data_IF_079698890989
#
_entry.id   IF_079698890989
#
_cell.length_a   1.000
_cell.length_b   1.000
_cell.length_c   1.000
_cell.angle_alpha   90.00
_cell.angle_beta   90.00
_cell.angle_gamma   90.00
#
_symmetry.space_group_name_H-M   'P 1'
#
loop_
_entity.id
_entity.type
_entity.pdbx_description
1 polymer ?
#
# COMPACT_ATOMS: atom_id res chain seq x y z
N UNK A 1 20.37 -21.14 -0.37
CA UNK A 1 20.49 -20.05 -1.07
C UNK A 1 19.09 -18.97 -0.74
N UNK A 2 19.30 -18.21 -0.76
CA UNK A 2 18.41 -16.90 -0.66
C UNK A 2 18.01 -16.40 -1.71
N UNK A 3 16.60 -15.97 -2.06
CA UNK A 3 16.58 -15.95 -3.40
C UNK A 3 17.05 -14.49 -3.68
N UNK A 4 17.93 -14.28 -4.37
CA UNK A 4 18.33 -12.41 -4.39
C UNK A 4 17.26 -11.57 -5.60
N UNK A 5 17.14 -10.88 -4.37
CA UNK A 5 15.50 -9.96 -4.89
C UNK A 5 15.27 -8.50 -5.96
N UNK A 6 15.22 -9.01 -7.13
CA UNK A 6 15.21 -8.15 -7.81
C UNK A 6 13.85 -7.34 -8.40
N UNK A 7 13.83 -6.23 -8.99
CA UNK A 7 12.59 -5.41 -9.16
C UNK A 7 11.09 -6.20 -9.49
N UNK A 8 11.73 -7.41 -9.96
CA UNK A 8 10.54 -8.65 -10.84
C UNK A 8 9.73 -8.91 -9.51
N UNK A 9 10.25 -8.99 -8.28
CA UNK A 9 9.67 -9.36 -7.21
C UNK A 9 7.69 -8.75 -6.67
N UNK A 10 8.34 -7.22 -7.25
CA UNK A 10 7.08 -6.56 -7.06
C UNK A 10 6.27 -6.63 -7.82
N UNK A 11 6.46 -6.31 -8.92
CA UNK A 11 5.60 -7.18 -10.23
C UNK A 11 4.89 -8.83 -9.69
N UNK A 12 5.61 -9.56 -9.30
CA UNK A 12 5.24 -11.04 -8.86
C UNK A 12 4.32 -10.79 -7.99
N UNK A 13 4.62 -10.09 -6.79
CA UNK A 13 3.27 -9.92 -5.57
C UNK A 13 2.06 -9.58 -5.88
N UNK A 14 2.16 -8.09 -7.20
CA UNK A 14 1.00 -7.48 -7.95
C UNK A 14 0.11 -8.05 -8.78
N UNK A 15 1.30 -9.28 -9.35
CA UNK A 15 0.52 -10.01 -10.27
C UNK A 15 -0.46 -10.87 -9.94
N UNK A 16 -0.31 -11.81 -8.31
CA UNK A 16 -0.97 -12.42 -7.36
C UNK A 16 -2.41 -11.91 -6.92
N UNK A 17 -2.40 -10.44 -7.25
CA UNK A 17 -3.76 -9.25 -6.90
C UNK A 17 -4.41 -9.99 -8.07
N UNK A 18 -4.07 -10.00 -9.24
CA UNK A 18 -5.32 -10.81 -10.41
C UNK A 18 -6.05 -11.79 -10.19
N UNK A 19 -5.19 -12.67 -9.08
CA UNK A 19 -5.82 -14.12 -9.05
C UNK A 19 -7.00 -13.89 -8.12
N UNK A 20 -7.34 -12.34 -7.40
CA UNK A 20 -8.18 -12.05 -6.35
C UNK A 20 -9.95 -11.90 -7.32
N UNK A 21 -10.54 -12.38 -6.99
CA UNK A 21 -11.84 -11.87 -8.19
C UNK A 21 -12.24 -10.51 -6.90
N UNK A 22 -11.87 -9.12 -7.53
CA UNK A 22 -11.92 -7.79 -6.72
C UNK A 22 -13.38 -6.98 -8.29
N UNK A 23 -14.46 -6.95 -7.78
CA UNK A 23 -15.12 -6.09 -8.22
C UNK A 23 -15.78 -5.17 -7.73
N UNK A 24 -15.77 -3.82 -8.60
CA UNK A 24 -16.38 -2.97 -7.99
C UNK A 24 -15.27 -2.28 -6.48
N UNK A 25 -14.40 -3.10 -6.19
CA UNK A 25 -13.28 -2.80 -5.21
C UNK A 25 -13.69 -3.69 -3.96
N UNK A 26 -14.38 -4.64 -4.27
CA UNK A 26 -14.93 -5.77 -3.05
C UNK A 26 -14.47 -7.05 -3.60
N UNK A 27 -14.20 -7.73 -2.24
CA UNK A 27 -13.73 -9.11 -3.06
C UNK A 27 -15.02 -9.85 -3.08
N UNK A 28 -15.34 -10.51 -4.13
CA UNK A 28 -16.30 -11.46 -4.28
C UNK A 28 -16.55 -12.60 -3.65
N UNK A 29 -17.75 -12.54 -3.55
CA UNK A 29 -18.25 -13.79 -1.97
C UNK A 29 -16.92 -13.79 -1.09
N UNK A 30 -16.39 -13.10 -0.69
CA UNK A 30 -15.70 -13.36 0.67
C UNK A 30 -14.67 -12.22 1.27
N UNK A 31 -13.87 -12.41 2.34
CA UNK A 31 -13.03 -11.33 3.35
C UNK A 31 -11.51 -11.13 3.16
N UNK A 32 -11.29 -10.84 3.96
CA UNK A 32 -9.69 -10.64 4.04
C UNK A 32 -9.17 -11.89 3.58
N UNK A 33 -9.71 -13.02 4.15
CA UNK A 33 -8.79 -14.57 4.38
C UNK A 33 -9.22 -15.45 3.72
N UNK A 34 -10.41 -15.11 2.93
CA UNK A 34 -10.82 -15.69 1.29
C UNK A 34 -9.66 -16.00 1.09
N UNK A 35 -9.53 -17.53 0.44
CA UNK A 35 -8.49 -18.55 -0.27
C UNK A 35 -9.05 -18.37 -1.40
N UNK A 36 -8.57 -18.31 -2.55
CA UNK A 36 -8.10 -18.29 -4.12
C UNK A 36 -7.02 -18.83 -4.54
N UNK A 37 -7.42 -20.04 -5.65
CA UNK A 37 -6.45 -20.83 -6.47
C UNK A 37 -5.60 -19.81 -7.19
N UNK A 38 -4.35 -20.60 -7.07
CA UNK A 38 -3.11 -19.73 -7.65
C UNK A 38 -3.39 -21.24 -9.05
N UNK A 39 -2.96 -20.12 -10.28
CA UNK A 39 -2.68 -21.56 -11.76
C UNK A 39 -1.31 -22.15 -11.36
N UNK A 40 -1.41 -23.59 -12.05
CA UNK A 40 -0.42 -24.60 -11.24
C UNK A 40 0.48 -23.84 -12.29
N UNK A 41 0.69 -23.42 -13.28
CA UNK A 41 1.74 -22.61 -13.66
C UNK A 41 2.29 -21.28 -13.51
N UNK A 42 1.70 -20.72 -12.38
CA UNK A 42 2.25 -19.47 -11.80
C UNK A 42 2.56 -20.14 -10.36
N UNK A 43 2.86 -21.56 -9.47
CA UNK A 43 3.02 -21.90 -8.27
C UNK A 43 4.07 -21.65 -8.47
N UNK A 44 5.34 -21.83 -9.41
CA UNK A 44 6.65 -21.47 -9.45
C UNK A 44 6.69 -19.67 -8.94
N UNK A 45 6.18 -18.68 -9.49
CA UNK A 45 6.32 -17.29 -8.82
C UNK A 45 5.99 -17.24 -7.96
N UNK A 46 4.77 -17.84 -7.04
CA UNK A 46 4.48 -17.18 -6.09
C UNK A 46 5.45 -18.30 -5.02
N UNK A 47 6.32 -19.04 -5.33
CA UNK A 47 7.54 -19.92 -4.48
C UNK A 47 8.44 -18.76 -4.73
N UNK A 48 9.14 -17.99 -5.72
CA UNK A 48 9.95 -17.15 -5.36
C UNK A 48 9.69 -15.81 -4.80
N UNK A 49 8.80 -15.76 -4.15
CA UNK A 49 8.27 -14.34 -3.51
C UNK A 49 8.28 -15.11 -2.18
N UNK A 50 8.42 -16.33 -1.71
CA UNK A 50 8.29 -16.91 -0.52
C UNK A 50 6.73 -17.64 -0.34
N UNK A 51 5.85 -17.19 -0.92
CA UNK A 51 4.59 -18.20 -0.83
C UNK A 51 4.33 -19.34 -1.23
N UNK A 52 4.26 -20.23 -0.21
CA UNK A 52 4.39 -21.98 -0.34
C UNK A 52 3.33 -22.82 -0.73
N UNK A 53 1.83 -21.68 -0.67
CA UNK A 53 0.79 -22.46 -0.80
C UNK A 53 0.35 -22.42 -2.39
N UNK A 54 -0.77 -23.32 -2.54
CA UNK A 54 -1.13 -23.21 -4.14
C UNK A 54 -3.06 -22.13 -4.02
N UNK A 55 -3.38 -21.44 -3.07
CA UNK A 55 -3.74 -20.61 -3.20
C UNK A 55 -3.81 -19.14 -2.14
N UNK A 56 -3.76 -18.40 -2.41
CA UNK A 56 -3.41 -16.83 -2.07
C UNK A 56 -4.54 -15.92 -1.55
N UNK A 57 -4.31 -15.33 -0.47
CA UNK A 57 -5.62 -14.54 0.05
C UNK A 57 -5.15 -12.61 0.13
N UNK A 58 -6.09 -11.65 0.57
CA UNK A 58 -5.55 -10.26 0.83
C UNK A 58 -4.79 -10.33 2.07
N UNK A 59 -4.66 -10.74 2.98
CA UNK A 59 -4.04 -11.18 4.32
C UNK A 59 -2.77 -11.71 3.75
N UNK A 60 -2.60 -12.68 2.73
CA UNK A 60 -1.08 -12.81 1.98
C UNK A 60 -0.35 -11.80 1.54
N UNK A 61 -1.25 -11.31 0.18
CA UNK A 61 -0.62 -10.17 -0.71
C UNK A 61 0.42 -8.95 0.70
N UNK A 62 -0.90 -9.06 1.47
CA UNK A 62 -0.55 -7.62 2.42
C UNK A 62 0.77 -8.34 3.48
N UNK A 63 0.40 -9.40 3.96
CA UNK A 63 2.04 -9.84 4.41
C UNK A 63 3.15 -10.14 3.69
N UNK A 64 3.08 -9.71 1.93
CA UNK A 64 3.78 -10.23 0.98
C UNK A 64 4.16 -8.34 0.80
N UNK A 65 3.64 -7.75 0.64
CA UNK A 65 4.20 -6.45 0.87
C UNK A 65 4.92 -6.03 2.16
N UNK A 66 4.31 -6.53 3.08
CA UNK A 66 4.46 -5.66 4.27
C UNK A 66 6.75 -6.19 4.49
N UNK A 67 6.87 -8.09 4.29
CA UNK A 67 8.14 -8.08 3.76
C UNK A 67 8.83 -7.61 3.00
N UNK A 68 8.27 -6.50 2.25
CA UNK A 68 9.31 -6.10 0.74
C UNK A 68 9.17 -5.06 1.03
N UNK A 69 8.63 -4.27 2.23
CA UNK A 69 8.62 -3.02 2.54
C UNK A 69 9.78 -2.84 3.97
N UNK A 70 9.34 -3.94 4.41
CA UNK A 70 10.75 -3.87 5.49
C UNK A 70 11.76 -4.34 5.00
N UNK A 71 12.06 -4.65 3.67
CA UNK A 71 13.77 -4.70 3.17
C UNK A 71 14.54 -3.89 3.09
N UNK A 72 15.75 -3.68 4.07
CA UNK A 72 16.54 -2.55 4.13
C UNK A 72 17.06 -2.34 2.42
N UNK A 73 16.93 -3.55 1.37
CA UNK A 73 17.56 -3.41 0.63
C UNK A 73 16.87 -2.60 -0.75
N UNK A 74 15.39 -2.33 -0.14
CA UNK A 74 14.13 -1.62 -1.77
C UNK A 74 13.94 -0.56 -1.50
N UNK A 75 14.45 0.78 -0.90
CA UNK A 75 14.08 1.95 -1.07
C UNK A 75 14.01 2.49 -2.48
N UNK A 76 14.38 1.50 -3.39
CA UNK A 76 14.16 1.72 -5.18
C UNK A 76 12.39 1.39 -5.40
N UNK A 77 11.64 0.71 -4.42
CA UNK A 77 10.38 0.03 -4.81
C UNK A 77 9.32 1.26 -5.59
N UNK A 78 9.51 2.34 -4.82
CA UNK A 78 9.22 3.50 -5.34
C UNK A 78 10.06 4.13 -6.08
N UNK A 79 10.52 3.86 -7.76
CA UNK A 79 11.26 4.98 -8.43
C UNK A 79 10.87 6.41 -8.17
N UNK A 80 10.79 6.96 -6.66
CA UNK A 80 11.12 8.70 -6.13
C UNK A 80 11.54 9.17 -7.43
N UNK A 81 12.60 9.06 -7.96
CA UNK A 81 12.91 9.66 -9.26
C UNK A 81 12.30 10.26 -10.10
N UNK A 82 11.24 10.17 -10.43
CA UNK A 82 9.67 11.00 -10.91
C UNK A 82 9.59 12.27 -10.95
N UNK A 83 9.15 12.42 -9.30
CA UNK A 83 8.75 13.87 -8.49
C UNK A 83 9.71 14.66 -8.66
N UNK A 84 10.96 14.56 -8.90
CA UNK A 84 11.83 15.78 -9.34
C UNK A 84 11.19 16.73 -10.19
N UNK A 85 10.59 16.29 -11.01
CA UNK A 85 9.81 17.03 -12.48
C UNK A 85 8.67 17.41 -12.50
N UNK A 86 8.01 17.01 -11.36
CA UNK A 86 6.30 17.07 -10.78
C UNK A 86 6.21 18.52 -9.85
N UNK A 87 7.41 19.27 -9.68
CA UNK A 87 7.71 20.52 -8.73
C UNK A 87 7.51 21.52 -9.56
N UNK A 88 7.17 21.69 -10.59
CA UNK A 88 6.70 23.58 -10.98
C UNK A 88 5.40 23.80 -11.22
N UNK A 89 4.88 24.44 -10.70
CA UNK A 89 3.31 24.94 -10.16
C UNK A 89 1.99 24.67 -9.41
N UNK A 90 2.66 23.18 -8.31
CA UNK A 90 1.82 22.96 -7.51
C UNK A 90 1.75 23.02 -6.31
N UNK A 91 0.71 23.67 -5.42
CA UNK A 91 0.79 24.28 -4.23
C UNK A 91 0.77 22.87 -3.05
N UNK A 92 0.59 21.91 -4.05
CA UNK A 92 0.28 20.62 -3.06
C UNK A 92 2.18 19.23 -3.47
N UNK A 93 2.65 19.34 -2.40
CA UNK A 93 3.44 18.11 -3.27
C UNK A 93 3.10 17.21 -3.61
N UNK A 94 3.13 16.43 -4.94
CA UNK A 94 2.39 15.01 -5.20
C UNK A 94 3.05 14.20 -4.35
N UNK A 95 4.49 14.18 -4.04
CA UNK A 95 4.71 12.89 -2.98
C UNK A 95 3.91 12.74 -1.55
N UNK A 96 2.85 13.66 -1.35
CA UNK A 96 1.88 13.68 -0.37
C UNK A 96 1.07 12.60 -0.40
N UNK A 97 0.69 12.44 -1.93
CA UNK A 97 -0.84 12.24 -2.21
C UNK A 97 -0.99 10.62 -1.34
N UNK A 98 0.09 9.78 -1.17
CA UNK A 98 0.02 8.32 -1.10
C UNK A 98 0.63 8.27 0.36
N UNK A 99 1.20 9.37 0.90
CA UNK A 99 0.88 9.47 2.41
C UNK A 99 -0.01 9.35 3.23
N UNK A 100 -1.13 10.80 2.62
CA UNK A 100 -1.75 11.53 2.96
C UNK A 100 -3.00 10.05 2.86
N UNK A 101 -3.24 9.36 2.02
CA UNK A 101 -4.00 8.36 0.97
C UNK A 101 -3.66 7.78 2.68
N UNK A 102 -3.18 7.37 3.09
CA UNK A 102 -2.45 5.80 4.66
C UNK A 102 -2.78 6.74 5.42
N UNK A 103 -2.36 7.85 6.09
CA UNK A 103 -2.50 8.57 6.89
C UNK A 103 -4.33 8.68 7.43
N UNK A 104 -5.14 9.31 6.12
CA UNK A 104 -6.51 9.02 5.91
C UNK A 104 -7.53 8.01 6.21
N UNK A 105 -7.11 6.56 5.75
CA UNK A 105 -7.32 5.22 5.52
C UNK A 105 -6.88 4.76 7.22
N UNK A 106 -5.74 5.06 7.67
CA UNK A 106 -5.73 4.60 8.74
C UNK A 106 -6.38 4.99 10.48
N UNK A 107 -7.33 6.71 9.87
CA UNK A 107 -8.21 7.39 10.45
C UNK A 107 -9.72 7.14 10.04
N UNK A 108 -9.99 6.07 9.13
CA UNK A 108 -11.14 5.63 8.60
C UNK A 108 -11.81 6.71 7.73
N UNK A 109 -11.36 7.75 6.94
CA UNK A 109 -11.65 8.50 6.47
C UNK A 109 -11.79 8.18 5.22
N UNK A 110 -12.92 7.25 5.01
CA UNK A 110 -13.04 6.49 3.95
C UNK A 110 -13.15 7.62 2.50
N UNK A 111 -13.22 9.00 2.58
CA UNK A 111 -14.05 9.48 1.54
C UNK A 111 -12.57 10.57 0.94
N UNK A 112 -11.39 11.00 2.25
CA UNK A 112 -10.41 11.68 1.92
C UNK A 112 -9.41 10.20 1.53
N UNK A 113 -9.30 8.96 2.01
CA UNK A 113 -8.86 8.06 1.50
C UNK A 113 -8.74 7.91 0.10
N UNK A 114 -10.02 7.96 -0.56
CA UNK A 114 -10.28 7.30 -1.74
C UNK A 114 -10.04 8.62 -2.46
N UNK A 115 -9.85 9.65 -2.05
CA UNK A 115 -9.79 11.16 -3.03
C UNK A 115 -8.21 11.33 -3.41
N UNK A 116 -7.66 10.53 -2.38
CA UNK A 116 -6.05 10.91 -1.87
C UNK A 116 -5.33 9.62 -2.79
N UNK A 117 -6.15 9.05 -2.88
CA UNK A 117 -5.57 7.19 -3.91
C UNK A 117 -5.86 7.39 -5.21
N UNK A 118 -6.95 8.11 -5.73
CA UNK A 118 -6.90 7.97 -6.99
C UNK A 118 -6.07 9.33 -7.56
N UNK A 119 -6.36 10.25 -6.52
CA UNK A 119 -4.86 11.10 -7.08
C UNK A 119 -3.91 10.74 -7.34
N UNK A 120 -3.52 9.68 -6.44
CA UNK A 120 -1.96 9.24 -6.18
C UNK A 120 -2.14 7.90 -7.92
N UNK A 121 -3.01 7.46 -8.17
CA UNK A 121 -2.78 6.81 -9.13
C UNK A 121 -2.94 7.63 -10.19
N UNK A 122 -2.97 8.53 -10.19
CA UNK A 122 -3.58 9.54 -11.63
C UNK A 122 -1.96 10.61 -12.13
N UNK A 123 -1.28 10.82 -10.76
CA UNK A 123 -0.37 11.47 -10.60
C UNK A 123 1.14 10.60 -10.75
N UNK A 124 0.73 9.40 -9.72
CA UNK A 124 2.20 8.73 -9.52
C UNK A 124 2.29 7.82 -10.14
N UNK A 125 1.14 7.64 -11.24
CA UNK A 125 1.81 6.48 -12.16
C UNK A 125 1.31 4.91 -11.60
N UNK A 126 0.87 4.79 -10.17
CA UNK A 126 0.63 3.60 -9.54
C UNK A 126 -0.21 2.35 -10.83
N UNK A 127 0.42 0.80 -10.49
CA UNK A 127 0.41 0.00 -11.19
C UNK A 127 -1.50 0.04 -10.44
N UNK A 128 -2.50 -0.27 -11.52
CA UNK A 128 -3.71 -0.31 -11.63
C UNK A 128 -4.00 -1.62 -10.49
N UNK A 129 -3.46 -2.63 -10.39
CA UNK A 129 -3.37 -4.21 -9.74
C UNK A 129 -3.22 -3.66 -8.40
N UNK A 130 -2.17 -2.53 -7.95
CA UNK A 130 -1.80 -1.75 -6.52
C UNK A 130 -2.99 -0.79 -6.31
N UNK A 131 -3.11 0.02 -7.03
CA UNK A 131 -4.46 0.87 -6.96
C UNK A 131 -5.50 0.20 -6.57
N UNK A 132 -6.12 -0.85 -7.22
CA UNK A 132 -7.09 -1.86 -6.87
C UNK A 132 -7.14 -2.29 -5.81
N UNK A 133 -5.86 -2.99 -5.26
CA UNK A 133 -5.75 -3.53 -3.83
C UNK A 133 -5.92 -2.95 -2.88
N UNK A 134 -5.62 -1.30 -3.17
CA UNK A 134 -5.71 -0.28 -1.99
C UNK A 134 -7.11 0.37 -1.99
N UNK A 135 -7.77 0.19 -3.12
CA UNK A 135 -9.14 0.65 -3.13
C UNK A 135 -10.09 -0.72 -2.43
N UNK A 136 -9.95 -1.86 -2.75
CA UNK A 136 -10.15 -2.35 -1.69
C UNK A 136 -10.10 -2.40 -0.29
N UNK A 137 -9.24 -2.65 -0.45
CA UNK A 137 -8.67 -2.28 1.61
C UNK A 137 -9.80 -1.36 1.95
N UNK A 138 -9.64 -0.46 1.58
CA UNK A 138 -10.01 1.10 2.07
C UNK A 138 -11.78 0.94 2.35
N UNK A 139 -12.37 0.52 1.12
CA UNK A 139 -13.91 0.19 1.08
C UNK A 139 -14.22 -0.53 1.51
N UNK A 140 -13.89 -1.82 1.95
CA UNK A 140 -14.09 -2.94 2.64
C UNK A 140 -13.79 -2.39 4.32
N UNK A 141 -14.46 -3.11 4.75
CA UNK A 141 -14.38 -3.14 6.27
C UNK A 141 -13.24 -3.51 7.20
N UNK A 142 -11.83 -3.32 5.93
CA UNK A 142 -10.83 -4.17 6.60
C UNK A 142 -10.16 -2.93 7.18
N UNK A 143 -9.93 -1.64 7.11
CA UNK A 143 -9.56 -0.77 8.31
C UNK A 143 -9.25 -1.39 9.21
N UNK A 144 -9.56 -2.09 10.02
CA UNK A 144 -9.67 -2.03 11.43
C UNK A 144 -9.28 -3.24 11.68
N UNK A 145 -9.00 -3.88 10.67
CA UNK A 145 -8.04 -5.37 10.61
C UNK A 145 -6.51 -4.88 10.71
N UNK A 146 -5.85 -5.82 12.16
CA UNK A 146 -4.30 -5.48 12.52
C UNK A 146 -3.00 -5.56 11.20
N UNK A 147 -3.33 -6.15 10.33
CA UNK A 147 -2.31 -6.46 9.05
C UNK A 147 -2.58 -5.56 8.11
N UNK A 148 -3.89 -5.02 8.21
CA UNK A 148 -4.07 -3.87 7.16
C UNK A 148 -3.39 -2.43 7.88
N UNK A 149 -3.47 -2.41 9.14
CA UNK A 149 -3.36 -1.07 9.82
C UNK A 149 -1.77 -1.25 9.85
N UNK A 150 -1.06 -2.40 10.09
CA UNK A 150 0.40 -2.43 9.90
C UNK A 150 1.35 -1.99 8.63
N UNK A 151 -0.12 -2.93 7.27
CA UNK A 151 0.74 -2.47 6.08
C UNK A 151 0.85 -1.06 5.58
N UNK A 152 -0.58 -0.09 5.85
CA UNK A 152 -0.46 1.00 5.89
C UNK A 152 0.37 2.15 6.44
N UNK A 153 0.91 1.77 7.91
CA UNK A 153 1.72 2.48 8.52
C UNK A 153 3.11 2.26 8.12
N UNK A 154 3.43 0.73 7.69
CA UNK A 154 4.64 0.81 7.11
C UNK A 154 4.89 1.11 5.44
N UNK A 155 3.72 1.47 4.58
CA UNK A 155 4.06 1.79 3.40
C UNK A 155 3.89 3.50 3.38
N UNK A 156 2.92 4.12 4.52
CA UNK A 156 3.65 5.38 5.10
C UNK A 156 4.87 5.71 5.00
N UNK A 157 5.26 5.09 6.16
CA UNK A 157 6.70 5.10 6.80
C UNK A 157 7.59 5.35 5.15
N UNK A 158 7.42 4.24 4.15
CA UNK A 158 8.50 4.39 3.59
C UNK A 158 8.37 5.50 2.42
N UNK A 159 6.88 6.20 2.27
CA UNK A 159 6.46 7.08 1.17
C UNK A 159 6.81 8.45 1.83
N UNK A 160 7.15 8.52 3.50
CA UNK A 160 6.86 10.01 4.17
C UNK A 160 8.00 10.73 3.65
N UNK A 161 7.45 11.95 2.97
CA UNK A 161 8.11 12.57 2.47
C UNK A 161 9.33 13.67 3.96
N UNK A 162 10.41 13.85 3.45
CA UNK A 162 11.44 14.29 4.52
C UNK A 162 10.91 15.47 5.51
N UNK A 163 10.23 16.60 4.92
CA UNK A 163 9.22 17.60 5.32
C UNK A 163 7.94 17.05 6.08
N UNK A 164 7.76 15.59 5.92
CA UNK A 164 6.44 15.61 6.31
C UNK A 164 5.67 15.61 7.94
N UNK A 165 7.01 15.58 8.95
CA UNK A 165 6.33 16.06 10.50
C UNK A 165 6.95 17.25 10.71
N UNK A 166 7.64 18.42 9.59
CA UNK A 166 7.17 19.61 10.04
C UNK A 166 5.73 20.34 9.34
N UNK A 167 4.57 19.41 8.50
CA UNK A 167 3.83 19.47 8.09
C UNK A 167 2.77 19.47 9.03
N UNK A 168 2.56 18.26 10.10
CA UNK A 168 1.75 17.93 11.31
C UNK A 168 1.21 19.16 12.02
N UNK A 169 1.74 19.99 12.08
CA UNK A 169 1.17 21.46 12.85
C UNK A 169 0.65 22.34 11.79
N UNK A 170 0.78 22.28 10.44
CA UNK A 170 0.12 23.13 9.91
C UNK A 170 -0.93 23.09 8.98
N UNK A 171 -1.70 21.84 8.75
CA UNK A 171 -2.96 21.57 8.55
C UNK A 171 -4.36 21.37 8.78
N UNK A 172 -4.01 22.03 10.42
CA UNK A 172 -5.36 21.97 11.09
C UNK A 172 -5.15 20.40 12.23
N UNK A 173 -6.16 20.47 13.08
CA UNK A 173 -6.37 19.66 14.18
C UNK A 173 -6.45 18.21 13.88
N UNK A 174 -7.58 18.13 12.60
CA UNK A 174 -7.97 16.58 11.76
C UNK A 174 -6.44 16.27 11.34
N UNK A 175 -5.84 16.60 10.29
CA UNK A 175 -4.61 16.33 10.13
C UNK A 175 -3.85 15.72 11.26
N UNK A 176 -3.37 16.70 12.21
CA UNK A 176 -2.78 16.14 13.83
C UNK A 176 -3.15 14.82 13.92
N UNK A 177 -4.28 14.76 13.79
CA UNK A 177 -5.21 13.55 14.59
C UNK A 177 -4.75 12.23 13.99
N UNK A 178 -5.26 12.29 12.66
CA UNK A 178 -4.13 11.33 11.57
C UNK A 178 -3.00 10.77 11.51
N UNK A 179 -1.99 11.65 11.78
CA UNK A 179 -0.41 11.89 12.11
C UNK A 179 -0.19 11.18 13.37
N UNK A 180 -0.98 11.55 14.24
CA UNK A 180 -0.78 10.71 15.79
C UNK A 180 -1.44 8.85 15.39
N UNK A 181 -2.13 8.96 14.75
CA UNK A 181 -2.70 7.79 14.87
C UNK A 181 -1.43 6.95 14.17
N UNK A 182 -1.01 7.47 12.98
CA UNK A 182 0.37 7.05 12.23
C UNK A 182 1.07 6.36 13.30
N UNK A 183 1.61 7.52 13.82
CA UNK A 183 2.65 7.53 14.61
C UNK A 183 2.43 6.33 16.26
N UNK A 184 1.51 6.26 16.29
CA UNK A 184 1.25 5.05 17.33
C UNK A 184 1.06 3.70 16.48
N UNK A 185 0.88 3.45 15.09
CA UNK A 185 1.01 2.38 14.81
C UNK A 185 2.33 1.77 14.05
N UNK A 186 3.42 2.87 14.23
CA UNK A 186 4.84 2.03 14.23
C UNK A 186 5.19 2.48 15.48
N UNK A 187 4.69 2.51 16.73
CA UNK A 187 5.34 2.40 18.24
C UNK A 187 6.16 3.71 18.23
N UNK A 188 6.03 4.43 17.30
CA UNK A 188 7.01 6.05 17.76
C UNK A 188 6.23 6.64 18.87
N UNK A 189 6.42 6.95 19.70
CA UNK A 189 6.32 7.54 20.73
C UNK A 189 7.26 9.28 21.04
#
# INVERSE_FOLDING_TARGET
MDPTFTPDIYDEITTMIQYIPIINDEIQDGDIDTQFGIPLDEIEMAKKIGHNKDWISVRDIINLMIKLLQDERRTELIDLQQYAILMSGISYPPQYLLFDYCLAALDKDITDALLYLDHSYKILNLSSSFHIMLACITRNKFLDDKDVRKFLAILANTIQPISAPSHKDRYGQEYRNRFDTYDKELERK
#
